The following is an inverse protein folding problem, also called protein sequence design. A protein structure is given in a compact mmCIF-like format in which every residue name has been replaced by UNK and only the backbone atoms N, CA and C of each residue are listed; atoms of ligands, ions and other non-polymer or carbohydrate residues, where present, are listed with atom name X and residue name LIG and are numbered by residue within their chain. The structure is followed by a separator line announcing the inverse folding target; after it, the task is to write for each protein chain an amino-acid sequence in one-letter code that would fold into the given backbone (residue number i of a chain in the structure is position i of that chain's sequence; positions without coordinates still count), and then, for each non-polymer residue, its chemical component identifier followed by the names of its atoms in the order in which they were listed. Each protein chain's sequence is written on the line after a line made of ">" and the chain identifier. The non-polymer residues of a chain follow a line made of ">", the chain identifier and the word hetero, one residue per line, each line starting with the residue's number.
data_IF_234977289284
#
_entry.id   IF_234977289284
#
_cell.length_a   1.000
_cell.length_b   1.000
_cell.length_c   1.000
_cell.angle_alpha   90.00
_cell.angle_beta   90.00
_cell.angle_gamma   90.00
#
_symmetry.space_group_name_H-M   'P 1'
#
loop_
_entity.id
_entity.type
_entity.pdbx_description
1 polymer ?
#
# COMPACT_ATOMS: atom_id res chain seq x y z
N UNK A 1 32.22 26.50 30.28
CA UNK A 1 30.90 25.64 29.64
C UNK A 1 30.13 26.58 28.27
N UNK A 2 29.39 27.40 28.33
CA UNK A 2 29.17 27.92 26.99
C UNK A 2 29.53 27.93 26.03
N UNK A 3 30.65 28.34 26.00
CA UNK A 3 32.04 28.25 24.91
C UNK A 3 31.60 26.96 24.16
N UNK A 4 31.55 26.03 24.60
CA UNK A 4 31.69 24.01 24.40
C UNK A 4 30.21 24.34 23.95
N UNK A 5 29.39 24.36 24.87
CA UNK A 5 28.09 23.95 24.20
C UNK A 5 27.78 24.60 22.45
N UNK A 6 28.78 26.17 22.55
CA UNK A 6 28.41 26.60 21.37
C UNK A 6 29.00 25.95 20.03
N UNK A 7 30.23 25.50 20.41
CA UNK A 7 30.88 25.15 19.68
C UNK A 7 30.11 23.48 19.19
N UNK A 8 29.80 22.78 19.67
CA UNK A 8 28.84 21.24 19.75
C UNK A 8 27.80 21.56 19.17
N UNK A 9 26.91 22.88 19.33
CA UNK A 9 25.65 23.09 18.56
C UNK A 9 25.72 23.58 17.45
N UNK A 10 26.91 24.00 16.52
CA UNK A 10 27.40 24.42 15.27
C UNK A 10 27.91 23.30 14.67
N UNK A 11 28.40 22.21 15.34
CA UNK A 11 28.69 20.96 14.78
C UNK A 11 27.58 19.87 14.54
N UNK A 12 26.54 20.23 15.61
CA UNK A 12 25.19 19.21 14.93
C UNK A 12 24.41 19.65 14.36
N UNK A 13 24.18 21.03 13.88
CA UNK A 13 22.75 21.86 13.65
C UNK A 13 24.12 22.67 12.56
N UNK A 14 23.76 22.33 11.16
CA UNK A 14 24.61 23.05 9.73
C UNK A 14 24.69 24.80 10.16
N UNK A 15 25.28 25.53 9.50
CA UNK A 15 24.44 27.37 9.10
C UNK A 15 23.53 27.85 8.92
N UNK A 16 22.93 27.12 8.72
CA UNK A 16 21.46 27.51 8.25
C UNK A 16 20.42 26.89 9.06
N UNK A 17 21.09 26.09 10.40
CA UNK A 17 19.93 25.47 11.39
C UNK A 17 18.75 27.07 12.00
N UNK A 18 17.69 26.60 11.87
CA UNK A 18 16.62 27.78 12.22
C UNK A 18 16.63 27.46 13.16
N UNK A 19 16.23 28.70 14.32
CA UNK A 19 16.39 28.51 15.48
C UNK A 19 14.92 28.15 15.82
N UNK A 20 14.33 26.71 16.28
CA UNK A 20 12.99 26.67 16.29
C UNK A 20 12.38 27.59 17.99
N UNK A 21 11.64 28.42 17.32
CA UNK A 21 10.71 29.28 18.73
C UNK A 21 10.11 28.10 19.10
N UNK A 22 10.15 28.23 20.63
CA UNK A 22 9.18 27.43 21.02
C UNK A 22 8.65 28.41 22.12
N UNK A 23 7.65 27.93 22.47
CA UNK A 23 6.24 28.75 23.29
C UNK A 23 5.75 29.75 21.98
N UNK A 24 5.09 29.29 20.92
CA UNK A 24 4.24 30.80 19.98
C UNK A 24 3.23 30.04 20.56
N UNK A 25 2.57 31.23 21.16
CA UNK A 25 1.55 31.48 21.80
C UNK A 25 0.57 31.80 20.45
N UNK A 26 -0.61 30.47 20.71
CA UNK A 26 -1.47 30.05 19.93
C UNK A 26 -0.78 28.84 19.43
N UNK A 27 0.50 28.21 19.32
CA UNK A 27 0.46 26.80 18.74
C UNK A 27 -0.01 25.91 19.94
N UNK A 28 -0.85 24.54 19.66
CA UNK A 28 -1.23 23.88 20.95
C UNK A 28 -0.51 22.70 20.21
N UNK A 29 -0.42 21.37 21.58
CA UNK A 29 1.10 20.85 21.24
C UNK A 29 -0.18 19.61 20.53
N UNK A 30 -0.18 19.15 19.30
CA UNK A 30 -0.21 18.06 18.56
C UNK A 30 -0.23 16.93 19.24
N UNK A 31 0.36 16.43 20.58
CA UNK A 31 0.29 15.34 21.50
C UNK A 31 0.23 15.44 22.54
N UNK A 32 -0.79 16.89 23.15
CA UNK A 32 -1.39 17.07 24.00
C UNK A 32 -2.97 15.81 24.57
N UNK A 33 -2.61 14.36 24.99
CA UNK A 33 -3.60 13.73 25.06
C UNK A 33 -4.05 14.00 26.68
N UNK A 34 -5.24 14.29 26.62
CA UNK A 34 -6.22 13.85 27.62
C UNK A 34 -7.24 14.60 27.94
N UNK A 35 -7.58 15.52 27.04
CA UNK A 35 -8.60 15.98 26.74
C UNK A 35 -9.15 16.49 25.38
N UNK A 36 -8.77 15.16 24.20
CA UNK A 36 -9.20 15.47 22.94
C UNK A 36 -11.06 15.23 22.58
N UNK A 37 -11.38 16.15 22.60
CA UNK A 37 -13.13 15.93 22.44
C UNK A 37 -13.21 14.88 21.18
N UNK A 38 -13.69 14.11 21.47
CA UNK A 38 -14.16 12.41 20.80
C UNK A 38 -15.36 13.68 19.64
N UNK A 39 -14.42 13.49 18.10
CA UNK A 39 -15.65 14.04 16.85
C UNK A 39 -16.99 14.26 17.17
N UNK A 40 -17.77 14.86 17.29
CA UNK A 40 -19.13 14.93 17.15
C UNK A 40 -19.01 14.19 15.75
N UNK A 41 -19.96 13.61 14.96
CA UNK A 41 -20.44 13.31 14.10
C UNK A 41 -20.58 13.82 12.97
N UNK A 42 -20.11 14.16 12.16
CA UNK A 42 -19.90 15.04 10.86
C UNK A 42 -21.16 15.47 10.75
N UNK A 43 -21.39 17.42 10.72
CA UNK A 43 -22.64 17.92 10.61
C UNK A 43 -23.18 17.32 9.09
N UNK A 44 -24.91 17.30 8.48
CA UNK A 44 -25.33 16.36 7.40
C UNK A 44 -25.25 17.98 6.67
N UNK A 45 -24.31 17.53 5.40
CA UNK A 45 -23.89 18.85 4.62
C UNK A 45 -24.78 20.18 4.41
N UNK A 46 -24.79 20.74 5.39
CA UNK A 46 -24.67 22.86 4.86
C UNK A 46 -23.67 23.09 4.35
N UNK A 47 -24.43 24.02 3.12
CA UNK A 47 -23.34 24.50 2.35
C UNK A 47 -23.11 26.34 2.75
N UNK A 48 -22.25 26.02 3.28
CA UNK A 48 -21.48 27.62 3.74
C UNK A 48 -21.52 28.12 2.58
N UNK A 49 -21.82 29.66 2.68
CA UNK A 49 -22.08 30.62 1.68
C UNK A 49 -20.89 31.73 2.28
N UNK A 50 -19.71 31.44 1.65
CA UNK A 50 -18.33 32.09 1.45
C UNK A 50 -18.91 33.71 0.80
N UNK A 51 -18.57 34.93 1.20
CA UNK A 51 -18.18 36.02 0.12
C UNK A 51 -17.65 35.81 -0.17
N UNK A 52 -17.07 35.14 -1.45
CA UNK A 52 -16.18 35.39 -2.96
C UNK A 52 -16.21 34.35 -3.82
N UNK A 53 -16.76 33.45 -3.59
CA UNK A 53 -17.72 32.40 -4.66
C UNK A 53 -17.78 31.38 -4.08
N UNK A 54 -18.94 30.61 -3.89
CA UNK A 54 -19.20 29.24 -3.78
C UNK A 54 -19.22 28.04 -4.60
N UNK A 55 -17.89 27.33 -3.90
CA UNK A 55 -17.32 26.00 -4.96
C UNK A 55 -18.62 25.20 -5.18
N UNK A 56 -19.18 25.04 -6.32
CA UNK A 56 -20.31 23.64 -6.50
C UNK A 56 -19.42 22.59 -6.56
N UNK A 57 -20.88 21.50 -5.13
CA UNK A 57 -19.94 20.28 -5.18
C UNK A 57 -20.53 19.86 -6.68
N UNK A 58 -20.11 20.08 -7.82
CA UNK A 58 -20.20 19.42 -8.86
C UNK A 58 -20.32 17.86 -8.78
N UNK A 59 -21.19 17.35 -9.30
CA UNK A 59 -21.38 15.65 -9.25
C UNK A 59 -20.37 15.02 -10.08
N UNK A 60 -19.36 14.91 -9.28
CA UNK A 60 -17.98 14.09 -9.89
C UNK A 60 -18.49 12.97 -11.27
N UNK A 61 -18.75 13.88 -12.05
CA UNK A 61 -19.14 13.18 -13.71
C UNK A 61 -18.04 11.92 -13.98
N UNK A 62 -18.66 11.10 -13.35
CA UNK A 62 -18.64 9.51 -13.38
C UNK A 62 -19.66 8.52 -14.69
N UNK A 63 -19.00 8.56 -15.84
CA UNK A 63 -19.73 7.34 -17.12
C UNK A 63 -20.21 6.27 -16.20
N UNK A 64 -21.71 6.27 -16.92
CA UNK A 64 -22.27 4.85 -16.36
C UNK A 64 -21.59 3.36 -15.93
N UNK A 65 -20.59 3.30 -17.33
CA UNK A 65 -19.62 2.37 -16.75
C UNK A 65 -18.61 2.25 -16.20
N UNK A 66 -17.80 3.26 -15.61
CA UNK A 66 -16.87 3.59 -14.34
C UNK A 66 -16.98 2.77 -13.33
N UNK A 67 -18.24 1.91 -12.82
CA UNK A 67 -18.44 0.96 -11.73
C UNK A 67 -19.44 -0.11 -12.71
N UNK A 68 -18.98 -1.49 -12.20
CA UNK A 68 -20.11 -2.55 -12.51
C UNK A 68 -20.87 -2.78 -10.93
N UNK A 69 -21.73 -3.22 -11.50
CA UNK A 69 -22.41 -4.29 -10.06
C UNK A 69 -21.93 -4.59 -8.82
N UNK A 70 -20.51 -4.55 -8.87
CA UNK A 70 -20.42 -5.02 -7.49
C UNK A 70 -19.66 -4.25 -6.90
N UNK A 71 -19.20 -2.61 -7.80
CA UNK A 71 -18.42 -1.66 -7.41
C UNK A 71 -16.87 -1.54 -7.89
N UNK A 72 -16.51 -2.43 -8.60
CA UNK A 72 -15.13 -2.64 -8.97
C UNK A 72 -15.50 -1.98 -10.56
N UNK A 73 -14.14 -0.90 -10.67
CA UNK A 73 -13.77 -0.52 -11.98
C UNK A 73 -13.55 -1.51 -12.93
N UNK A 74 -13.47 -2.77 -12.84
CA UNK A 74 -12.63 -3.89 -13.35
C UNK A 74 -13.76 -4.95 -13.73
N UNK A 75 -14.09 -5.44 -15.32
CA UNK A 75 -14.47 -6.61 -16.26
C UNK A 75 -13.97 -7.56 -15.81
N UNK A 76 -14.73 -8.50 -16.83
CA UNK A 76 -13.52 -9.62 -16.86
C UNK A 76 -13.27 -10.00 -18.08
N UNK A 77 -13.25 -8.00 -18.77
CA UNK A 77 -11.90 -7.88 -20.30
C UNK A 77 -10.84 -7.90 -19.77
N UNK A 78 -10.51 -7.66 -18.27
CA UNK A 78 -8.77 -7.30 -18.30
C UNK A 78 -8.33 -8.35 -18.23
N UNK A 79 -7.17 -8.06 -19.16
CA UNK A 79 -5.80 -8.74 -19.47
C UNK A 79 -5.60 -9.74 -18.64
N UNK A 80 -5.32 -11.03 -18.22
CA UNK A 80 -4.84 -11.74 -17.23
C UNK A 80 -3.76 -12.35 -18.27
N UNK A 81 -2.32 -12.66 -17.39
CA UNK A 81 -1.16 -12.96 -17.76
C UNK A 81 -1.16 -13.91 -16.56
N UNK A 82 -0.57 -15.24 -17.10
CA UNK A 82 -0.09 -16.39 -16.31
C UNK A 82 0.89 -16.60 -16.11
N UNK A 83 1.69 -16.50 -14.71
CA UNK A 83 3.32 -16.54 -14.86
C UNK A 83 3.13 -17.69 -13.95
N UNK A 84 3.96 -19.06 -14.47
CA UNK A 84 4.46 -20.07 -14.05
C UNK A 84 5.09 -19.95 -13.33
N UNK A 85 5.32 -19.84 -11.95
CA UNK A 85 6.67 -19.88 -10.95
C UNK A 85 7.19 -21.30 -10.44
N UNK A 86 7.50 -22.16 -11.42
CA UNK A 86 8.30 -23.75 -10.87
C UNK A 86 9.71 -23.07 -9.95
N UNK A 87 9.18 -24.06 -9.29
CA UNK A 87 10.64 -24.39 -8.22
C UNK A 87 12.19 -24.79 -9.24
N UNK A 88 13.23 -24.26 -8.39
CA UNK A 88 14.16 -24.84 -9.28
C UNK A 88 14.62 -26.19 -8.76
N UNK A 89 13.91 -26.70 -7.82
CA UNK A 89 13.43 -27.97 -7.27
C UNK A 89 13.08 -29.18 -8.17
N UNK A 90 11.97 -28.81 -9.14
CA UNK A 90 11.21 -29.59 -9.71
C UNK A 90 12.02 -29.37 -11.22
N UNK A 91 12.92 -28.65 -11.58
CA UNK A 91 13.19 -28.44 -12.79
C UNK A 91 14.59 -29.20 -12.59
N UNK A 92 15.72 -29.32 -11.52
CA UNK A 92 16.76 -30.01 -11.38
C UNK A 92 16.69 -31.16 -11.89
N UNK A 93 17.94 -31.52 -11.64
CA UNK A 93 18.34 -32.84 -11.74
C UNK A 93 17.64 -33.85 -10.74
N UNK A 94 17.07 -33.40 -10.10
CA UNK A 94 16.37 -34.59 -8.79
C UNK A 94 14.81 -34.47 -9.05
N UNK A 95 14.58 -33.41 -9.84
CA UNK A 95 12.79 -33.88 -10.41
C UNK A 95 12.07 -34.70 -10.48
N UNK A 96 12.67 -35.72 -10.53
CA UNK A 96 12.25 -37.43 -10.81
C UNK A 96 11.70 -37.61 -8.96
N UNK A 97 12.31 -36.94 -8.09
CA UNK A 97 12.09 -37.44 -6.46
C UNK A 97 11.31 -36.66 -6.31
N UNK A 98 10.33 -35.91 -6.91
CA UNK A 98 9.07 -34.84 -5.89
C UNK A 98 8.12 -35.22 -6.59
N UNK A 99 6.99 -34.93 -6.47
CA UNK A 99 5.51 -34.63 -6.56
C UNK A 99 4.77 -33.83 -6.57
N UNK A 100 4.18 -33.38 -7.51
CA UNK A 100 3.11 -32.35 -6.76
C UNK A 100 1.83 -32.78 -6.86
N UNK A 101 1.53 -31.99 -5.81
CA UNK A 101 0.38 -32.65 -4.99
C UNK A 101 -1.00 -31.15 -5.39
N UNK A 102 -0.65 -29.87 -5.54
CA UNK A 102 -1.39 -29.18 -6.19
C UNK A 102 -1.02 -27.99 -5.97
N UNK A 103 -1.33 -27.04 -6.63
CA UNK A 103 -1.30 -25.13 -7.14
C UNK A 103 -1.95 -24.52 -6.52
N UNK A 104 -0.92 -23.14 -5.48
CA UNK A 104 -1.42 -21.88 -4.97
C UNK A 104 -1.78 -20.61 -6.25
N UNK A 105 -2.76 -20.43 -6.72
CA UNK A 105 -2.96 -19.29 -7.06
C UNK A 105 -3.05 -18.06 -6.51
N UNK A 106 -1.98 -16.78 -6.70
CA UNK A 106 -2.19 -15.45 -6.25
C UNK A 106 -2.66 -15.10 -7.76
N UNK A 107 -3.10 -13.21 -7.23
CA UNK A 107 -3.36 -12.62 -8.13
C UNK A 107 -2.96 -11.18 -7.52
N UNK A 108 -2.41 -10.54 -8.66
CA UNK A 108 -1.77 -8.79 -8.96
C UNK A 108 -2.22 -8.48 -9.85
N UNK A 109 -2.64 -7.16 -9.15
CA UNK A 109 -2.94 -6.15 -10.27
C UNK A 109 -1.49 -5.21 -10.85
N UNK A 110 -1.03 -4.97 -12.23
CA UNK A 110 -0.14 -4.91 -12.45
C UNK A 110 -0.48 -3.44 -13.55
N UNK A 111 0.15 -2.27 -13.05
CA UNK A 111 -0.16 -1.11 -14.16
C UNK A 111 0.82 -0.82 -15.48
N UNK A 112 0.07 -1.16 -16.73
CA UNK A 112 1.09 -0.76 -17.95
C UNK A 112 1.04 0.57 -17.93
N UNK A 113 1.67 0.92 -18.74
CA UNK A 113 1.31 2.56 -19.57
C UNK A 113 0.55 3.54 -19.96
N UNK A 114 -0.99 2.30 -20.20
CA UNK A 114 -1.99 2.67 -20.79
C UNK A 114 -3.19 1.75 -20.24
N UNK A 115 -2.68 0.71 -19.67
CA UNK A 115 -3.61 -0.34 -18.87
C UNK A 115 -3.47 -1.08 -17.90
N UNK A 116 -4.47 -1.67 -17.62
CA UNK A 116 -4.16 -2.61 -16.28
C UNK A 116 -4.17 -4.33 -16.28
N UNK A 117 -3.52 -4.57 -16.03
CA UNK A 117 -3.80 -6.37 -16.54
C UNK A 117 -3.56 -6.87 -14.90
N UNK A 118 -3.85 -8.23 -14.94
CA UNK A 118 -3.80 -8.84 -14.04
C UNK A 118 -2.99 -10.18 -14.17
N UNK A 119 -2.08 -10.56 -13.37
CA UNK A 119 -0.78 -11.05 -13.09
C UNK A 119 -1.57 -12.54 -12.04
N UNK A 120 -1.58 -13.60 -12.90
CA UNK A 120 -2.59 -14.60 -12.38
C UNK A 120 -1.19 -15.32 -12.05
N UNK A 121 -0.06 -15.93 -10.76
CA UNK A 121 0.89 -16.13 -10.36
C UNK A 121 0.44 -18.01 -9.73
N UNK A 122 0.95 -18.50 -10.75
CA UNK A 122 0.29 -20.08 -9.95
C UNK A 122 2.11 -20.67 -9.20
N UNK A 123 1.74 -21.00 -8.28
CA UNK A 123 3.25 -21.95 -7.73
C UNK A 123 2.67 -23.35 -7.23
N UNK A 124 3.28 -24.36 -7.67
CA UNK A 124 3.18 -25.91 -7.24
C UNK A 124 3.80 -25.83 -5.65
N UNK A 125 2.79 -26.62 -5.40
CA UNK A 125 2.68 -27.12 -3.91
C UNK A 125 3.33 -28.73 -3.97
N UNK A 126 4.48 -28.73 -3.61
CA UNK A 126 5.34 -30.17 -3.95
C UNK A 126 5.63 -31.28 -2.86
N UNK A 127 5.81 -32.36 -3.05
CA UNK A 127 6.43 -33.42 -2.08
C UNK A 127 7.63 -34.14 -2.38
N UNK A 128 8.50 -34.61 -1.52
CA UNK A 128 9.38 -35.51 -2.14
C UNK A 128 9.06 -37.18 -2.27
N UNK A 129 9.00 -38.05 -2.77
CA UNK A 129 8.74 -39.20 -3.32
C UNK A 129 9.02 -39.91 -1.74
N UNK A 130 8.32 -40.36 -0.78
CA UNK A 130 9.05 -40.94 0.90
C UNK A 130 8.84 -40.21 2.13
N UNK A 131 8.78 -38.73 1.61
CA UNK A 131 8.38 -37.36 2.62
C UNK A 131 6.74 -37.38 2.95
N UNK A 132 6.43 -36.96 3.71
CA UNK A 132 4.99 -36.64 3.61
C UNK A 132 4.46 -35.18 4.31
N UNK A 133 5.96 -34.64 4.41
CA UNK A 133 5.96 -33.51 4.48
C UNK A 133 5.85 -32.56 3.31
N UNK A 134 4.54 -31.90 2.93
CA UNK A 134 4.52 -30.84 1.54
C UNK A 134 5.27 -29.51 1.86
N UNK A 135 6.00 -29.31 0.54
CA UNK A 135 6.97 -27.99 0.65
C UNK A 135 6.02 -27.22 -0.23
N UNK A 136 5.84 -26.27 0.29
CA UNK A 136 5.01 -25.03 -0.66
C UNK A 136 6.21 -24.27 -0.97
N UNK A 137 6.64 -23.63 -2.27
CA UNK A 137 6.90 -22.79 -2.95
C UNK A 137 6.73 -21.11 -2.50
N UNK A 138 7.68 -20.97 -1.50
CA UNK A 138 7.60 -19.40 -0.91
C UNK A 138 6.68 -18.41 -1.98
N UNK A 139 6.01 -17.68 -1.60
CA UNK A 139 5.77 -16.33 -2.07
C UNK A 139 6.43 -15.58 -2.55
N UNK A 140 6.45 -15.02 -3.55
CA UNK A 140 6.82 -13.85 -3.56
C UNK A 140 7.10 -12.66 -2.78
N UNK A 141 8.00 -11.98 -2.55
CA UNK A 141 8.23 -11.17 -1.78
C UNK A 141 7.89 -9.64 -1.32
N UNK A 142 7.15 -9.76 -2.27
CA UNK A 142 5.91 -8.23 -1.99
C UNK A 142 4.67 -8.94 -2.13
N UNK A 143 4.52 -10.01 -1.32
CA UNK A 143 2.73 -10.76 -1.02
C UNK A 143 2.90 -9.59 0.18
#
# INVERSE_FOLDING_TARGET
>A
MQRQLDWFKKQLFGPKSEKQVFDLPGQDSLFASDDAPVPAQPPKNEKRTVKAYQRGTGKKQRDDDCLNDTGLRFTADVPVEVIEHLPPELTGPEADQYEVIGSKTTFRLAQRASSYVVLKCERPVFRRKGTEKPITTPAPFNV
#
